data_IF_956866727432
#
_entry.id   IF_956866727432
#
_cell.length_a   1.000
_cell.length_b   1.000
_cell.length_c   1.000
_cell.angle_alpha   90.00
_cell.angle_beta   90.00
_cell.angle_gamma   90.00
#
_symmetry.space_group_name_H-M   'P 1'
#
loop_
_entity.id
_entity.type
_entity.pdbx_description
1 polymer ?
#
# COMPACT_ATOMS: atom_id res chain seq x y z
N UNK A 1 10.75 -7.97 -17.79
CA UNK A 1 11.16 -8.61 -16.72
C UNK A 1 11.95 -8.10 -15.63
N UNK A 2 11.58 -7.33 -14.80
CA UNK A 2 11.97 -6.31 -13.91
C UNK A 2 12.59 -7.05 -12.37
N UNK A 3 13.75 -6.57 -11.67
CA UNK A 3 13.65 -6.74 -10.47
C UNK A 3 13.10 -5.72 -9.79
N UNK A 4 12.76 -5.70 -8.17
CA UNK A 4 12.31 -4.91 -7.19
C UNK A 4 12.40 -3.20 -7.58
N UNK A 5 14.09 -3.37 -7.33
CA UNK A 5 14.48 -2.00 -7.52
C UNK A 5 14.57 -1.68 -8.56
N UNK A 6 14.13 -2.57 -9.88
CA UNK A 6 13.95 -1.65 -10.78
C UNK A 6 12.46 -1.03 -11.52
N UNK A 7 11.82 -1.92 -10.85
CA UNK A 7 10.16 -1.79 -10.68
C UNK A 7 9.54 -0.46 -10.30
N UNK A 8 10.38 -0.12 -8.76
CA UNK A 8 10.22 1.12 -7.89
C UNK A 8 11.08 2.60 -9.04
N UNK A 9 12.12 2.31 -9.86
CA UNK A 9 12.57 3.00 -10.48
C UNK A 9 11.94 3.51 -11.85
N UNK A 10 10.93 2.43 -12.10
CA UNK A 10 10.47 2.99 -13.23
C UNK A 10 9.24 3.56 -13.11
N UNK A 11 8.70 3.79 -12.00
CA UNK A 11 7.90 4.73 -11.30
C UNK A 11 7.95 6.02 -11.21
N UNK A 12 9.58 6.25 -10.88
CA UNK A 12 10.01 7.41 -10.93
C UNK A 12 10.53 7.76 -12.10
N UNK A 13 11.10 7.14 -13.06
CA UNK A 13 11.17 7.77 -14.69
C UNK A 13 9.98 7.98 -15.60
N UNK A 14 8.91 7.54 -15.08
CA UNK A 14 7.56 7.87 -15.57
C UNK A 14 7.36 9.48 -15.14
N UNK A 15 7.63 9.63 -14.14
CA UNK A 15 7.13 10.78 -13.64
C UNK A 15 8.40 11.84 -14.58
N UNK A 16 9.37 11.73 -15.38
CA UNK A 16 10.45 12.43 -15.40
C UNK A 16 11.44 13.06 -14.46
N UNK A 17 11.86 11.86 -13.31
CA UNK A 17 13.12 11.88 -12.63
C UNK A 17 14.19 11.59 -13.52
N UNK A 18 15.31 12.10 -12.55
CA UNK A 18 16.49 12.39 -13.40
C UNK A 18 17.10 10.77 -12.43
N UNK A 19 18.12 10.45 -12.61
CA UNK A 19 19.25 8.96 -12.51
C UNK A 19 19.24 9.54 -10.71
N UNK A 20 20.24 10.72 -10.65
CA UNK A 20 20.27 11.16 -9.49
C UNK A 20 19.42 11.26 -8.40
N UNK A 21 18.11 11.08 -8.67
CA UNK A 21 17.15 11.11 -7.93
C UNK A 21 16.16 9.96 -7.78
N UNK A 22 16.85 9.39 -8.70
CA UNK A 22 16.31 8.08 -8.67
C UNK A 22 17.08 6.73 -7.93
N UNK A 23 18.93 6.99 -7.74
CA UNK A 23 19.88 6.59 -6.86
C UNK A 23 19.54 6.73 -5.54
N UNK A 24 18.95 8.02 -5.65
CA UNK A 24 18.68 8.23 -3.68
C UNK A 24 17.21 7.70 -3.63
N UNK A 25 15.83 7.93 -4.28
CA UNK A 25 14.93 7.49 -3.63
C UNK A 25 14.21 5.98 -3.37
N UNK A 26 14.60 5.26 -4.74
CA UNK A 26 14.70 3.84 -4.61
C UNK A 26 15.06 3.33 -3.46
N UNK A 27 16.43 3.27 -2.83
CA UNK A 27 16.81 2.71 -1.78
C UNK A 27 15.93 3.09 -0.14
N UNK A 28 15.74 4.51 -0.57
CA UNK A 28 14.66 4.78 0.72
C UNK A 28 13.52 4.35 0.88
N UNK A 29 13.00 4.31 -0.28
CA UNK A 29 11.11 3.58 -0.08
C UNK A 29 11.17 1.63 0.02
N UNK A 30 12.51 1.09 -0.35
CA UNK A 30 12.42 -0.03 -0.61
C UNK A 30 12.59 -0.58 1.20
N UNK A 31 13.61 0.42 1.49
CA UNK A 31 13.82 0.59 3.53
C UNK A 31 12.60 0.60 4.09
N UNK A 32 11.74 1.65 3.92
CA UNK A 32 10.31 2.12 4.38
C UNK A 32 9.92 0.81 4.32
N UNK A 33 9.77 0.02 3.07
CA UNK A 33 8.63 -1.38 3.05
C UNK A 33 8.82 -2.65 3.47
N UNK A 34 10.37 -2.61 3.96
CA UNK A 34 11.04 -3.73 4.57
C UNK A 34 11.73 -4.58 3.39
N UNK A 35 11.92 -3.76 2.44
CA UNK A 35 12.56 -4.62 1.03
C UNK A 35 13.79 -4.75 0.43
N UNK A 36 14.72 -3.63 1.22
CA UNK A 36 16.04 -3.50 1.21
C UNK A 36 17.18 -4.33 0.39
N UNK A 37 17.00 -5.73 1.39
CA UNK A 37 17.63 -6.80 0.80
C UNK A 37 17.10 -7.86 -0.16
N UNK A 38 15.83 -7.31 -0.72
CA UNK A 38 15.56 -7.89 -2.05
C UNK A 38 14.93 -7.27 -3.50
N UNK A 39 15.92 -6.05 -3.09
CA UNK A 39 16.07 -4.96 -4.25
C UNK A 39 16.27 -5.65 -5.67
N UNK A 40 17.30 -6.42 -5.55
CA UNK A 40 17.52 -7.53 -7.19
C UNK A 40 16.68 -8.56 -7.46
N UNK A 41 16.05 -8.90 -6.82
CA UNK A 41 14.78 -10.09 -6.67
C UNK A 41 14.37 -9.69 -7.74
N UNK A 42 13.79 -10.35 -8.34
CA UNK A 42 12.61 -11.02 -9.75
C UNK A 42 10.81 -10.92 -8.67
N UNK A 43 9.97 -10.65 -9.68
CA UNK A 43 8.96 -10.83 -9.01
C UNK A 43 8.13 -12.53 -8.21
N UNK A 44 8.36 -13.37 -9.57
CA UNK A 44 8.53 -15.11 -9.20
C UNK A 44 9.20 -15.49 -7.73
N UNK A 45 10.54 -15.03 -7.25
CA UNK A 45 11.24 -15.12 -6.36
C UNK A 45 10.56 -13.91 -4.64
N UNK A 46 9.67 -13.97 -5.00
CA UNK A 46 8.95 -12.92 -3.49
C UNK A 46 7.35 -13.59 -3.78
N UNK A 47 7.61 -13.48 -1.78
CA UNK A 47 6.34 -13.54 -1.50
C UNK A 47 4.67 -12.79 -1.65
N UNK A 48 3.55 -13.75 -1.95
CA UNK A 48 2.40 -12.93 -1.98
C UNK A 48 2.59 -11.32 -1.10
N UNK A 49 3.08 -11.05 0.05
CA UNK A 49 3.27 -9.78 0.82
C UNK A 49 4.46 -8.94 0.04
N UNK A 50 5.11 -9.41 0.04
CA UNK A 50 6.59 -9.11 -0.64
C UNK A 50 5.81 -8.43 -1.59
N UNK A 51 5.51 -8.80 -2.87
CA UNK A 51 4.70 -8.53 -4.19
C UNK A 51 3.88 -7.57 -3.73
N UNK A 52 3.44 -7.50 -2.48
CA UNK A 52 2.03 -5.76 -2.47
C UNK A 52 3.18 -5.40 -1.55
N UNK A 53 3.95 -5.57 -0.91
CA UNK A 53 5.36 -4.51 -0.62
C UNK A 53 5.69 -3.31 -1.73
N UNK A 54 6.21 -4.09 -2.49
CA UNK A 54 6.59 -4.03 -4.13
C UNK A 54 5.25 -2.68 -5.00
N UNK A 55 4.53 -3.44 -4.34
CA UNK A 55 2.76 -2.32 -4.91
C UNK A 55 2.81 -0.82 -4.43
N UNK A 56 2.86 -1.13 -3.10
CA UNK A 56 2.97 0.11 -2.48
C UNK A 56 4.12 1.00 -2.82
N UNK A 57 5.59 0.41 -2.51
CA UNK A 57 6.47 1.27 -3.13
C UNK A 57 6.24 2.00 -4.26
N UNK A 58 5.88 1.01 -5.37
CA UNK A 58 5.95 1.89 -6.88
C UNK A 58 4.42 2.87 -6.79
N UNK A 59 3.54 2.81 -6.13
CA UNK A 59 2.91 3.84 -5.70
C UNK A 59 3.11 5.10 -4.96
N UNK A 60 3.90 4.93 -4.10
CA UNK A 60 4.62 5.63 -2.48
C UNK A 60 5.89 6.41 -3.19
N UNK A 61 6.43 5.58 -3.66
CA UNK A 61 7.77 6.60 -3.96
C UNK A 61 8.01 7.83 -5.04
N UNK A 62 6.46 7.97 -5.26
CA UNK A 62 6.35 9.74 -5.42
C UNK A 62 5.78 10.97 -4.66
N UNK A 63 5.88 9.87 -3.34
CA UNK A 63 5.46 10.58 -2.63
C UNK A 63 3.35 11.51 -2.84
N UNK A 64 2.84 10.60 -3.07
CA UNK A 64 1.65 11.25 -3.51
C UNK A 64 0.51 11.78 -2.02
N UNK A 65 -0.02 12.50 -2.03
CA UNK A 65 -0.88 13.02 -1.35
C UNK A 65 -2.29 11.87 -0.93
N UNK A 66 -2.79 11.26 -1.83
CA UNK A 66 -3.78 10.43 -1.72
C UNK A 66 -3.17 9.01 -2.21
N UNK A 67 -3.35 7.82 -1.90
CA UNK A 67 -2.83 6.22 -1.40
C UNK A 67 -4.09 5.65 -1.81
N UNK A 68 -4.47 5.06 -3.00
CA UNK A 68 -5.52 3.93 -3.68
C UNK A 68 -5.23 2.86 -3.42
N UNK A 69 -5.84 1.90 -2.33
CA UNK A 69 -5.74 0.75 -1.88
C UNK A 69 -6.37 0.09 -2.03
N UNK A 70 -7.03 -1.09 -3.07
CA UNK A 70 -8.06 -2.16 -3.52
C UNK A 70 -7.15 -3.66 -2.95
N UNK A 71 -8.17 -3.45 -1.81
CA UNK A 71 -7.89 -4.86 -1.18
C UNK A 71 -6.09 -5.38 -0.55
N UNK A 72 -5.91 -4.62 -0.18
CA UNK A 72 -4.58 -4.45 0.12
C UNK A 72 -4.32 -5.88 1.24
N UNK A 73 -5.07 -6.45 1.77
CA UNK A 73 -4.70 -7.80 2.32
C UNK A 73 -4.79 -9.08 1.75
N UNK A 74 -6.17 -9.10 0.33
CA UNK A 74 -6.50 -10.29 -0.16
C UNK A 74 -5.15 -10.64 -0.15
N UNK A 75 -5.83 -12.48 0.02
CA UNK A 75 -5.14 -13.56 -0.11
C UNK A 75 -3.94 -13.58 0.78
N UNK A 76 -3.71 -12.84 1.66
CA UNK A 76 -2.62 -13.08 2.65
C UNK A 76 -3.13 -13.59 3.67
N UNK A 77 -2.17 -14.33 4.01
CA UNK A 77 -1.99 -15.10 5.30
C UNK A 77 -2.36 -13.88 6.98
N UNK A 78 -3.00 -14.26 8.13
CA UNK A 78 -3.54 -13.05 9.00
C UNK A 78 -2.27 -12.08 9.49
N UNK A 79 -0.72 -12.66 9.50
CA UNK A 79 0.48 -11.89 10.11
C UNK A 79 1.07 -11.46 9.12
N UNK A 80 1.02 -11.80 7.77
CA UNK A 80 1.65 -11.19 6.64
C UNK A 80 0.28 -9.71 6.39
N UNK A 81 -0.72 -9.99 6.68
CA UNK A 81 -2.38 -8.88 6.53
C UNK A 81 -1.58 -7.80 7.37
N UNK A 82 -1.27 -8.36 8.67
CA UNK A 82 -0.80 -7.34 9.88
C UNK A 82 0.41 -6.53 9.44
N UNK A 83 0.86 -7.00 9.11
CA UNK A 83 2.38 -6.37 7.96
C UNK A 83 1.87 -5.44 6.85
N UNK A 84 1.04 -5.53 6.48
CA UNK A 84 1.24 -4.74 5.13
C UNK A 84 -0.09 -3.40 5.95
N UNK A 85 -1.30 -3.63 6.49
CA UNK A 85 -1.50 -2.72 7.83
C UNK A 85 -0.70 -1.79 8.28
N UNK A 86 0.11 -2.31 9.31
CA UNK A 86 0.86 -1.62 9.77
C UNK A 86 2.08 -0.75 8.71
N UNK A 87 2.22 -1.28 7.69
CA UNK A 87 3.06 -0.21 6.48
C UNK A 87 2.34 0.84 6.48
N UNK A 88 0.65 0.95 5.99
CA UNK A 88 -0.31 1.72 5.73
C UNK A 88 -0.39 2.39 6.61
N UNK A 89 -0.33 2.27 7.72
CA UNK A 89 -0.95 2.50 8.85
C UNK A 89 0.62 3.86 8.95
N UNK A 90 1.49 3.43 9.06
CA UNK A 90 2.79 4.61 9.47
C UNK A 90 2.87 5.59 7.88
N UNK A 91 2.47 5.20 6.32
CA UNK A 91 2.25 6.18 5.05
C UNK A 91 0.95 6.88 5.96
N UNK A 92 0.24 6.93 6.65
CA UNK A 92 -1.02 7.53 6.61
C UNK A 92 -0.33 8.41 8.07
N UNK A 93 0.64 8.20 8.71
CA UNK A 93 0.85 8.96 10.32
C UNK A 93 1.96 10.16 9.20
N UNK A 94 2.56 9.86 8.07
CA UNK A 94 3.47 10.87 7.73
C UNK A 94 2.78 11.64 6.62
N UNK A 95 1.56 11.89 6.54
CA UNK A 95 0.40 12.54 5.78
C UNK A 95 -0.24 12.39 4.83
N UNK A 96 0.52 10.73 4.11
CA UNK A 96 -0.49 10.93 3.54
C UNK A 96 -1.88 10.34 3.42
N UNK A 97 -3.10 10.40 2.88
CA UNK A 97 -4.63 10.33 2.93
C UNK A 97 -4.58 8.76 2.24
N UNK A 98 -5.15 7.76 2.81
CA UNK A 98 -5.39 6.27 2.34
C UNK A 98 -7.07 6.47 1.82
N UNK A 99 -7.26 5.95 0.55
CA UNK A 99 -8.50 5.58 0.48
C UNK A 99 -8.44 3.98 0.38
N UNK A 100 -8.95 3.00 0.76
CA UNK A 100 -8.62 1.73 0.70
C UNK A 100 -10.22 0.86 0.67
N UNK A 101 -9.92 0.30 -0.27
CA UNK A 101 -11.22 -0.49 -0.69
C UNK A 101 -11.38 -1.93 -0.33
N UNK A 102 -12.17 -2.06 0.50
CA UNK A 102 -12.01 -3.77 1.32
C UNK A 102 -13.60 -4.46 1.38
N UNK A 103 -13.56 -5.55 1.84
CA UNK A 103 -15.10 -6.55 2.28
C UNK A 103 -13.93 -7.09 3.25
N UNK A 104 -13.03 -6.79 3.99
CA UNK A 104 -12.94 -7.37 5.05
C UNK A 104 -13.35 -6.95 6.15
N UNK A 105 -14.13 -8.01 7.06
CA UNK A 105 -15.01 -7.39 7.91
C UNK A 105 -13.89 -6.91 9.25
N UNK A 106 -13.24 -8.05 9.65
CA UNK A 106 -12.43 -7.80 11.26
C UNK A 106 -10.96 -7.15 10.86
N UNK A 107 -10.74 -6.39 9.91
CA UNK A 107 -9.65 -5.27 9.08
C UNK A 107 -10.58 -4.14 9.72
N UNK A 108 -11.52 -3.90 8.75
CA UNK A 108 -12.48 -2.31 9.26
C UNK A 108 -12.80 -2.58 10.53
N UNK A 109 -13.65 -3.31 11.26
CA UNK A 109 -13.67 -3.15 13.27
C UNK A 109 -12.46 -3.17 13.62
N UNK A 110 -11.26 -3.63 13.49
CA UNK A 110 -9.90 -3.45 14.14
C UNK A 110 -9.52 -1.80 13.89
N UNK A 111 -9.60 -1.17 12.67
CA UNK A 111 -9.49 -0.33 11.95
C UNK A 111 -9.93 1.07 12.68
N UNK A 112 -11.16 0.90 13.01
CA UNK A 112 -12.24 1.41 13.56
C UNK A 112 -11.44 3.67 12.78
N UNK A 113 -11.63 3.73 11.30
CA UNK A 113 -11.16 4.23 10.69
C UNK A 113 -12.41 4.98 10.04
N UNK A 114 -12.43 5.69 9.40
CA UNK A 114 -13.99 6.51 8.45
C UNK A 114 -14.23 5.49 7.84
N UNK A 115 -15.72 4.78 7.31
CA UNK A 115 -15.98 3.87 6.59
C UNK A 115 -16.90 4.53 5.54
N UNK A 116 -17.16 4.46 4.82
CA UNK A 116 -18.11 4.71 3.62
C UNK A 116 -18.47 3.62 2.95
N UNK A 117 -19.87 3.01 3.40
CA UNK A 117 -20.40 1.93 2.80
C UNK A 117 -21.48 1.90 1.20
N UNK A 118 -20.97 1.41 0.44
CA UNK A 118 -21.31 1.51 -0.87
C UNK A 118 -22.67 0.10 -1.14
N UNK A 119 -23.74 1.04 -1.53
CA UNK A 119 -24.94 -0.30 -1.78
C UNK A 119 -25.33 0.22 -3.40
N UNK A 120 -25.28 -0.41 -4.59
CA UNK A 120 -25.95 -0.31 -5.81
C UNK A 120 -25.34 1.08 -5.97
N UNK A 121 -24.21 1.31 -5.98
CA UNK A 121 -23.42 2.30 -6.59
C UNK A 121 -24.14 3.84 -5.84
N UNK A 122 -24.25 3.69 -4.94
CA UNK A 122 -24.62 4.32 -3.87
C UNK A 122 -23.75 4.46 -2.24
N UNK A 123 -23.78 5.72 -1.79
CA UNK A 123 -22.93 6.01 -0.21
C UNK A 123 -24.45 5.61 0.64
N UNK A 124 -24.18 4.22 1.09
CA UNK A 124 -25.45 4.06 2.34
C UNK A 124 -24.70 4.24 3.56
N UNK A 125 -23.64 5.08 4.06
CA UNK A 125 -23.37 5.32 5.38
C UNK A 125 -21.75 5.44 4.86
N UNK A 126 -22.21 6.55 5.85
CA UNK A 126 -20.21 7.14 6.49
C UNK A 126 -20.53 7.49 7.45
N UNK A 127 -19.12 7.05 7.93
CA UNK A 127 -19.07 7.07 9.92
C UNK A 127 -17.68 7.29 9.74
N UNK A 128 -17.15 8.29 10.43
CA UNK A 128 -15.69 8.97 10.81
C UNK A 128 -15.25 7.52 11.49
N UNK A 129 -16.05 7.09 12.27
CA UNK A 129 -15.29 5.64 13.06
C UNK A 129 -16.03 4.60 13.50
N UNK A 130 -16.67 3.79 12.05
CA UNK A 130 -17.09 2.90 11.96
C UNK A 130 -16.63 1.77 11.66
N UNK A 131 -17.47 0.55 12.05
CA UNK A 131 -17.22 -1.07 11.69
C UNK A 131 -17.84 -1.20 10.50
N UNK A 132 -17.68 -2.22 9.87
CA UNK A 132 -18.41 -3.17 8.82
C UNK A 132 -19.75 -3.37 9.02
N UNK A 133 -20.41 -3.42 9.77
CA UNK A 133 -22.15 -3.03 9.89
C UNK A 133 -22.13 -2.01 10.93
N UNK A 134 -23.27 -1.40 10.76
CA UNK A 134 -23.89 -0.33 11.44
C UNK A 134 -24.41 -1.35 13.04
N UNK A 135 -24.16 -0.56 14.09
CA UNK A 135 -24.73 -1.58 15.35
C UNK A 135 -26.10 -1.05 15.43
#
# INVERSE_FOLDING_TARGET
>A
NRTTAENVAYALKVQGEGRNAIRRKVPEVLNMVGLAHKANSYPDELSGGEQQRVSIARAFVNHPPLLVCDEPTGNLDPDTSVGIMQLLYRINRGGTTILMVTHDREMVDKMRRRVSALEDGRIARDERRGGYTSE
#
